data_IF_713885992584
#
_entry.id   IF_713885992584
#
_cell.length_a   1.000
_cell.length_b   1.000
_cell.length_c   1.000
_cell.angle_alpha   90.00
_cell.angle_beta   90.00
_cell.angle_gamma   90.00
#
_symmetry.space_group_name_H-M   'P 1'
#
loop_
_entity.id
_entity.type
_entity.pdbx_description
1 polymer ?
#
# COMPACT_ATOMS: atom_id res chain seq x y z
N UNK A 1 -12.13 6.55 -16.73
CA UNK A 1 -11.25 6.05 -17.60
C UNK A 1 -9.62 6.29 -17.00
N UNK A 2 -8.80 5.40 -16.75
CA UNK A 2 -7.73 5.74 -16.31
C UNK A 2 -7.41 6.32 -18.10
N UNK A 3 -6.57 7.45 -17.44
CA UNK A 3 -5.87 8.41 -18.81
C UNK A 3 -4.38 7.30 -18.92
N UNK A 4 -3.80 7.34 -20.36
CA UNK A 4 -2.61 6.69 -20.57
C UNK A 4 -2.03 7.65 -19.76
N UNK A 5 -0.37 7.12 -18.93
CA UNK A 5 0.54 7.74 -18.37
C UNK A 5 1.09 8.86 -18.85
N UNK A 6 0.98 8.72 -20.37
CA UNK A 6 1.75 9.30 -21.43
C UNK A 6 0.73 11.17 -21.51
N UNK A 7 -0.63 10.24 -21.74
CA UNK A 7 -1.27 11.96 -21.79
C UNK A 7 -1.24 12.61 -20.99
N UNK A 8 -1.23 12.31 -19.42
CA UNK A 8 -1.22 12.65 -18.16
C UNK A 8 0.36 13.68 -18.39
N UNK A 9 1.07 13.23 -18.76
CA UNK A 9 2.13 13.90 -18.71
C UNK A 9 2.39 15.07 -19.55
N UNK A 10 1.71 14.85 -20.53
CA UNK A 10 1.60 15.99 -21.68
C UNK A 10 0.76 16.97 -21.90
N UNK A 11 -0.45 16.50 -20.53
CA UNK A 11 -1.16 17.57 -19.97
C UNK A 11 -0.79 18.63 -19.04
N UNK A 12 0.16 17.63 -17.63
CA UNK A 12 1.18 18.94 -17.15
C UNK A 12 2.73 19.35 -17.52
N UNK A 13 3.30 19.18 -18.72
CA UNK A 13 4.00 20.06 -19.09
C UNK A 13 3.01 21.28 -20.09
N UNK A 14 2.30 20.49 -20.60
CA UNK A 14 1.49 21.57 -21.12
C UNK A 14 1.09 23.09 -20.47
N UNK A 15 0.46 22.60 -19.24
CA UNK A 15 0.12 23.36 -17.73
C UNK A 15 1.00 24.43 -17.06
N UNK A 16 2.10 23.63 -16.92
CA UNK A 16 3.67 24.08 -16.78
C UNK A 16 4.02 25.14 -17.42
N UNK A 17 4.06 24.95 -19.24
CA UNK A 17 4.10 26.14 -19.77
C UNK A 17 3.70 27.20 -20.08
N UNK A 18 1.84 26.94 -19.74
CA UNK A 18 1.42 27.94 -19.93
C UNK A 18 1.43 29.00 -18.55
N UNK A 19 1.53 28.02 -17.39
CA UNK A 19 1.63 28.91 -16.42
C UNK A 19 3.43 29.98 -16.13
N UNK A 20 4.53 29.40 -16.39
CA UNK A 20 5.71 30.08 -17.10
C UNK A 20 5.56 31.18 -18.26
N UNK A 21 4.86 30.80 -19.04
CA UNK A 21 4.31 32.01 -19.94
C UNK A 21 3.95 33.19 -19.12
N UNK A 22 3.05 32.84 -17.97
CA UNK A 22 2.70 34.10 -17.16
C UNK A 22 3.32 34.45 -16.61
N UNK A 23 4.09 33.67 -15.69
CA UNK A 23 4.34 34.18 -14.48
C UNK A 23 5.79 33.40 -14.05
N UNK A 24 6.52 33.85 -15.11
CA UNK A 24 7.86 33.33 -15.13
C UNK A 24 8.57 32.41 -14.59
N UNK A 25 10.20 32.14 -14.67
CA UNK A 25 10.63 30.43 -14.19
C UNK A 25 10.41 30.17 -12.61
N UNK A 26 9.85 31.82 -11.85
CA UNK A 26 9.09 31.35 -10.37
C UNK A 26 8.48 30.28 -10.80
N UNK A 27 7.58 30.74 -10.96
CA UNK A 27 6.09 29.65 -10.99
C UNK A 27 6.69 28.53 -11.35
N UNK A 28 7.73 27.66 -11.85
CA UNK A 28 8.06 26.36 -12.01
C UNK A 28 8.74 26.07 -10.73
N UNK A 29 9.64 26.95 -10.45
CA UNK A 29 10.01 26.86 -8.47
C UNK A 29 8.99 26.26 -7.75
N UNK A 30 8.23 27.69 -7.38
CA UNK A 30 7.10 27.49 -6.75
C UNK A 30 6.05 26.15 -7.01
N UNK A 31 6.08 25.45 -8.05
CA UNK A 31 5.32 24.26 -8.39
C UNK A 31 6.08 22.93 -7.26
N UNK A 32 7.33 22.64 -7.83
CA UNK A 32 8.11 21.93 -7.58
C UNK A 32 8.17 22.11 -6.12
N UNK A 33 8.22 23.42 -5.50
CA UNK A 33 7.86 23.26 -4.16
C UNK A 33 6.86 22.67 -3.11
N UNK A 34 5.51 23.08 -3.90
CA UNK A 34 4.08 23.12 -3.18
C UNK A 34 4.44 21.19 -3.96
N UNK A 35 4.95 20.55 -4.90
CA UNK A 35 4.52 19.52 -5.13
C UNK A 35 5.03 18.46 -3.78
N UNK A 36 6.47 18.80 -3.63
CA UNK A 36 7.22 18.94 -2.37
C UNK A 36 6.48 18.20 -1.08
N UNK A 37 6.18 19.84 -0.69
CA UNK A 37 4.91 20.06 0.33
C UNK A 37 3.59 19.05 0.22
N UNK A 38 3.28 19.50 -0.81
CA UNK A 38 2.29 18.33 -1.09
C UNK A 38 2.33 16.55 -0.49
N UNK A 39 3.87 15.68 -1.11
CA UNK A 39 4.16 14.42 -0.99
C UNK A 39 4.36 14.35 0.51
N UNK A 40 4.59 15.38 1.04
CA UNK A 40 5.16 15.63 2.74
C UNK A 40 3.98 15.28 3.93
N UNK A 41 2.48 16.04 3.00
CA UNK A 41 1.61 15.72 3.93
C UNK A 41 0.13 15.09 3.42
N UNK A 42 0.49 14.73 2.37
CA UNK A 42 -0.31 13.17 1.96
C UNK A 42 0.38 12.05 2.22
N UNK A 43 0.36 11.24 3.31
CA UNK A 43 0.53 9.85 3.57
C UNK A 43 0.54 9.08 2.06
N UNK A 44 1.67 9.03 1.41
CA UNK A 44 1.43 8.55 -0.46
C UNK A 44 0.31 7.42 0.00
N UNK A 45 -0.93 7.65 -0.36
CA UNK A 45 -1.95 6.47 -0.74
C UNK A 45 -1.04 5.70 -1.65
N UNK A 46 0.04 5.16 -2.30
CA UNK A 46 0.46 4.93 -3.57
C UNK A 46 1.95 4.50 -3.54
N UNK A 47 2.33 4.56 -2.28
CA UNK A 47 3.84 3.39 -1.84
C UNK A 47 2.92 2.23 -1.53
N UNK A 48 2.96 1.27 -2.48
CA UNK A 48 1.83 -0.22 -2.30
C UNK A 48 3.36 -0.81 -1.80
N UNK A 49 3.08 -0.43 0.10
CA UNK A 49 3.91 -1.30 0.81
C UNK A 49 3.70 -3.15 0.22
N UNK A 50 4.69 -2.78 -0.31
CA UNK A 50 4.41 -4.42 -0.28
C UNK A 50 4.31 -5.23 0.57
N UNK A 51 3.02 -6.02 0.73
CA UNK A 51 2.59 -6.57 1.96
C UNK A 51 3.77 -7.57 2.17
N UNK A 52 3.85 -7.35 3.24
CA UNK A 52 5.14 -8.83 3.83
C UNK A 52 4.15 -9.60 3.60
N UNK A 53 4.96 -11.37 3.12
CA UNK A 53 4.41 -12.42 3.40
C UNK A 53 5.44 -13.22 4.50
N UNK A 54 4.53 -13.43 5.60
CA UNK A 54 5.18 -14.10 7.02
C UNK A 54 4.94 -15.50 6.83
N UNK A 55 5.75 -16.25 7.16
CA UNK A 55 5.51 -17.63 7.25
C UNK A 55 4.94 -17.85 8.11
N UNK A 56 3.92 -18.62 8.67
CA UNK A 56 2.79 -18.69 9.25
C UNK A 56 3.52 -19.03 10.94
N UNK A 57 4.58 -19.81 10.97
CA UNK A 57 5.19 -20.34 12.01
C UNK A 57 6.50 -19.24 12.37
N UNK A 58 6.44 -18.23 11.83
CA UNK A 58 7.57 -16.92 12.47
C UNK A 58 6.78 -15.93 12.61
N UNK A 59 5.52 -16.21 12.23
CA UNK A 59 4.66 -14.58 12.68
C UNK A 59 5.10 -14.22 13.86
N UNK A 60 5.43 -14.99 15.38
CA UNK A 60 5.50 -13.86 16.64
C UNK A 60 6.90 -13.32 16.80
N UNK A 61 8.29 -13.94 15.48
CA UNK A 61 8.85 -13.29 15.14
C UNK A 61 8.75 -11.70 14.84
N UNK A 62 7.47 -11.25 14.41
CA UNK A 62 7.29 -9.86 13.83
C UNK A 62 5.83 -9.32 14.44
N UNK A 63 5.08 -10.08 15.09
CA UNK A 63 4.20 -9.94 15.84
C UNK A 63 4.13 -10.40 17.56
N UNK A 64 4.07 -9.98 18.50
CA UNK A 64 3.56 -10.73 19.66
C UNK A 64 1.98 -11.45 19.88
N UNK A 65 1.08 -10.61 18.97
CA UNK A 65 -0.03 -11.32 19.11
C UNK A 65 -0.82 -11.47 17.17
N UNK A 66 -1.90 -12.58 17.23
CA UNK A 66 -1.82 -13.33 17.68
C UNK A 66 -0.92 -14.63 18.13
N UNK A 67 -0.60 -15.32 19.01
CA UNK A 67 0.02 -17.06 19.05
C UNK A 67 0.29 -17.32 17.78
N UNK A 68 1.78 -18.01 17.65
CA UNK A 68 1.14 -19.23 16.59
C UNK A 68 0.62 -19.96 16.72
N UNK A 69 -0.19 -20.61 17.49
CA UNK A 69 -0.88 -21.65 17.62
C UNK A 69 -2.12 -21.22 17.21
N UNK A 70 -2.59 -20.04 17.65
CA UNK A 70 -3.98 -19.80 17.83
C UNK A 70 -3.89 -19.50 15.63
N UNK A 71 -3.27 -18.72 15.34
CA UNK A 71 -3.18 -18.77 13.59
C UNK A 71 -2.87 -20.25 13.07
N UNK A 72 -2.55 -21.21 13.61
CA UNK A 72 -2.53 -22.50 12.68
C UNK A 72 -4.22 -22.90 12.92
N UNK A 73 -4.71 -22.87 14.44
CA UNK A 73 -5.98 -22.91 14.21
C UNK A 73 -6.67 -22.59 13.36
N UNK A 74 -6.62 -21.27 13.26
CA UNK A 74 -8.10 -20.48 12.08
C UNK A 74 -7.44 -20.69 10.85
N UNK A 75 -6.18 -20.81 10.58
CA UNK A 75 -5.68 -21.44 8.69
C UNK A 75 -6.47 -22.84 9.12
N UNK A 76 -6.73 -23.41 9.57
CA UNK A 76 -7.27 -24.95 9.72
C UNK A 76 -9.02 -24.48 10.25
N UNK A 77 -9.02 -23.84 10.97
CA UNK A 77 -10.88 -24.05 11.16
C UNK A 77 -11.78 -23.00 11.13
N UNK A 78 -11.03 -21.86 10.97
CA UNK A 78 -11.34 -20.93 9.88
C UNK A 78 -11.42 -20.64 8.72
N UNK A 79 -12.28 -20.89 7.89
CA UNK A 79 -11.95 -20.82 6.26
C UNK A 79 -11.87 -19.38 5.58
N UNK A 80 -13.09 -18.81 6.25
CA UNK A 80 -13.24 -17.05 5.81
C UNK A 80 -11.55 -16.62 6.17
N UNK A 81 -10.53 -16.57 7.58
CA UNK A 81 -9.70 -15.96 7.65
C UNK A 81 -8.44 -17.15 6.53
N UNK A 82 -8.65 -18.29 6.50
CA UNK A 82 -7.99 -19.06 5.47
C UNK A 82 -7.91 -18.17 3.88
N UNK A 83 -8.75 -18.02 3.76
CA UNK A 83 -9.18 -17.78 2.01
C UNK A 83 -8.74 -15.97 1.94
N UNK A 84 -8.91 -15.41 3.17
CA UNK A 84 -8.14 -13.55 3.37
C UNK A 84 -7.07 -13.65 3.27
N UNK A 85 -6.24 -14.23 4.20
CA UNK A 85 -5.17 -14.14 4.88
C UNK A 85 -3.63 -15.27 4.00
N UNK A 86 -4.13 -16.41 4.14
CA UNK A 86 -3.30 -17.35 3.81
C UNK A 86 -3.04 -16.90 2.30
N UNK A 87 -1.59 -17.15 2.13
CA UNK A 87 -0.73 -17.41 1.05
C UNK A 87 -0.34 -19.00 1.42
N UNK A 88 -0.26 -19.71 0.29
CA UNK A 88 0.36 -20.90 0.02
C UNK A 88 1.67 -20.63 -1.09
N UNK A 89 2.86 -20.98 -0.86
CA UNK A 89 3.95 -20.48 -1.72
C UNK A 89 4.13 -22.30 -1.53
N UNK A 90 4.00 -22.90 -2.31
CA UNK A 90 4.68 -24.38 -2.29
C UNK A 90 4.18 -25.31 -1.10
N UNK A 91 5.08 -26.16 -0.23
CA UNK A 91 4.55 -26.38 0.84
C UNK A 91 4.36 -25.69 1.80
N UNK A 92 5.02 -24.01 2.16
CA UNK A 92 5.33 -23.25 2.83
C UNK A 92 3.45 -22.04 3.45
N UNK A 93 2.98 -22.40 4.41
CA UNK A 93 1.92 -21.46 4.56
C UNK A 93 2.22 -20.19 4.70
N UNK A 94 2.44 -18.87 4.29
CA UNK A 94 2.16 -17.63 4.37
C UNK A 94 1.12 -17.04 4.51
N UNK A 95 1.43 -15.28 5.85
CA UNK A 95 0.02 -14.60 6.26
C UNK A 95 0.83 -13.32 5.48
N UNK A 96 -0.19 -12.90 4.78
CA UNK A 96 -0.20 -11.68 4.13
C UNK A 96 -0.38 -10.75 5.11
N UNK A 97 0.56 -9.80 5.80
CA UNK A 97 0.37 -9.03 6.46
C UNK A 97 -1.17 -8.09 6.51
N UNK A 98 -0.61 -7.09 5.28
CA UNK A 98 -1.78 -6.43 5.34
C UNK A 98 -3.28 -7.01 4.88
N UNK A 99 -3.53 -7.79 4.81
CA UNK A 99 -4.69 -8.65 4.63
C UNK A 99 -4.98 -9.38 6.12
N UNK A 100 -4.35 -9.82 6.49
CA UNK A 100 -4.37 -9.91 8.54
C UNK A 100 -4.66 -8.59 8.98
N UNK A 101 -4.21 -7.41 8.80
CA UNK A 101 -4.98 -6.57 9.24
C UNK A 101 -6.60 -6.13 9.19
N UNK A 102 -6.06 -5.82 8.06
CA UNK A 102 -7.60 -5.55 7.20
C UNK A 102 -9.00 -6.08 7.75
N UNK A 103 -8.46 -7.97 7.69
CA UNK A 103 -9.77 -8.86 8.04
C UNK A 103 -9.50 -8.61 9.79
N UNK A 104 -8.84 -8.55 10.72
CA UNK A 104 -8.87 -8.12 11.63
C UNK A 104 -9.55 -6.59 11.91
N UNK A 105 -9.49 -5.76 11.44
CA UNK A 105 -10.25 -4.64 11.25
C UNK A 105 -12.10 -5.01 10.59
N UNK A 106 -12.19 -5.68 9.91
CA UNK A 106 -13.45 -6.07 9.23
C UNK A 106 -13.98 -6.58 10.70
N UNK A 107 -13.15 -7.55 11.22
CA UNK A 107 -14.37 -8.49 12.62
C UNK A 107 -14.11 -7.80 13.38
N UNK A 108 -13.84 -6.82 13.98
CA UNK A 108 -13.84 -6.07 14.79
C UNK A 108 -13.05 -7.23 16.51
N UNK A 109 -12.13 -7.90 15.98
CA UNK A 109 -11.40 -8.41 17.51
C UNK A 109 -10.19 -8.01 17.68
#
# INVERSE_FOLDING_TARGET
MQLPTIEIENIIESKINSGVEKYGNEFKTLIVEILALEKMITPSANVQKQSRLIPLSKWNDYHDVPAVGTLRQWAFHNQEFKDACIVKQGARVMIDEDKYFKYMESTGL
#
